data_IF_894481939592
#
_entry.id   IF_894481939592
#
_cell.length_a   1.000
_cell.length_b   1.000
_cell.length_c   1.000
_cell.angle_alpha   90.00
_cell.angle_beta   90.00
_cell.angle_gamma   90.00
#
_symmetry.space_group_name_H-M   'P 1'
#
loop_
_entity.id
_entity.type
_entity.pdbx_description
1 polymer ?
#
# COMPACT_ATOMS: atom_id res chain seq x y z
N UNK A 1 8.11 -1.82 -25.40
CA UNK A 1 8.87 -1.37 -25.82
C UNK A 1 9.89 -2.62 -25.90
N UNK A 2 10.77 -2.13 -27.27
CA UNK A 2 11.14 -3.18 -27.43
C UNK A 2 12.36 -3.22 -26.48
N UNK A 3 13.38 -4.43 -26.38
CA UNK A 3 13.72 -4.95 -25.48
C UNK A 3 15.07 -4.43 -25.55
N UNK A 4 15.56 -3.96 -27.17
CA UNK A 4 16.99 -3.69 -27.45
C UNK A 4 17.37 -2.63 -27.74
N UNK A 5 16.41 -1.82 -26.58
CA UNK A 5 17.20 -0.67 -26.10
C UNK A 5 18.12 -0.71 -24.51
N UNK A 6 19.63 -0.31 -24.91
CA UNK A 6 20.33 -0.34 -23.39
C UNK A 6 19.96 0.57 -22.89
N UNK A 7 18.93 0.68 -21.67
CA UNK A 7 18.86 2.11 -20.86
C UNK A 7 18.06 1.81 -20.45
N UNK A 8 18.06 2.34 -18.54
CA UNK A 8 17.25 2.20 -17.63
C UNK A 8 15.42 2.29 -17.77
N UNK A 9 14.90 1.56 -17.44
CA UNK A 9 13.48 1.13 -17.89
C UNK A 9 12.70 1.66 -16.30
N UNK A 10 12.01 3.02 -16.58
CA UNK A 10 11.38 3.32 -15.52
C UNK A 10 9.77 3.12 -15.66
N UNK A 11 8.73 2.76 -14.49
CA UNK A 11 7.36 2.27 -14.72
C UNK A 11 7.08 2.15 -13.67
N UNK A 12 5.58 2.17 -13.27
CA UNK A 12 4.94 2.31 -12.00
C UNK A 12 4.99 0.51 -11.78
N UNK A 13 4.44 -0.01 -10.39
CA UNK A 13 4.91 -1.28 -9.88
C UNK A 13 3.70 -2.10 -10.55
N UNK A 14 2.60 -1.31 -10.89
CA UNK A 14 1.33 -2.23 -11.61
C UNK A 14 2.03 -3.00 -12.93
N UNK A 15 2.60 -1.90 -14.18
CA UNK A 15 2.96 -2.39 -15.36
C UNK A 15 3.92 -3.50 -15.31
N UNK A 16 4.84 -3.21 -13.90
CA UNK A 16 5.63 -4.32 -13.82
C UNK A 16 5.18 -5.92 -13.80
N UNK A 17 3.86 -5.81 -13.54
CA UNK A 17 3.45 -7.02 -12.53
C UNK A 17 3.64 -8.23 -13.93
N UNK A 18 4.05 -9.50 -13.90
CA UNK A 18 4.63 -10.37 -14.80
C UNK A 18 5.84 -9.96 -15.56
N UNK A 19 6.27 -9.35 -15.46
CA UNK A 19 7.86 -8.41 -15.57
C UNK A 19 8.44 -8.99 -14.75
N UNK A 20 9.70 -9.19 -15.04
CA UNK A 20 11.27 -9.73 -13.93
C UNK A 20 12.12 -8.77 -14.60
N UNK A 21 13.29 -8.52 -13.65
CA UNK A 21 14.20 -8.08 -13.96
C UNK A 21 15.55 -8.33 -13.23
N UNK A 22 16.67 -8.07 -13.51
CA UNK A 22 17.95 -8.31 -12.97
C UNK A 22 18.12 -7.65 -11.81
N UNK A 23 17.73 -6.61 -11.86
CA UNK A 23 17.81 -5.64 -11.11
C UNK A 23 16.88 -4.65 -10.68
N UNK A 24 16.05 -4.16 -9.31
CA UNK A 24 15.01 -3.58 -9.43
C UNK A 24 15.35 -2.15 -8.12
N UNK A 25 15.51 -0.71 -8.62
CA UNK A 25 15.18 -0.06 -7.27
C UNK A 25 13.87 0.20 -7.40
N UNK A 26 13.69 0.45 -6.24
CA UNK A 26 12.50 1.23 -5.33
C UNK A 26 12.75 2.37 -4.85
N UNK A 27 12.40 3.38 -5.64
CA UNK A 27 12.89 4.60 -5.25
C UNK A 27 12.15 5.70 -3.56
N UNK A 28 11.04 5.28 -4.00
CA UNK A 28 9.60 5.79 -2.66
C UNK A 28 8.88 4.87 -2.39
N UNK A 29 9.12 3.63 -1.05
CA UNK A 29 8.61 3.16 -0.91
C UNK A 29 7.43 3.03 0.61
N UNK A 30 6.83 4.13 0.21
CA UNK A 30 6.17 5.09 1.86
C UNK A 30 4.77 5.23 1.14
N UNK A 31 4.36 4.85 0.94
CA UNK A 31 2.67 4.59 0.00
C UNK A 31 2.42 4.18 1.53
N UNK A 32 0.90 4.72 1.79
CA UNK A 32 -0.36 4.44 2.91
C UNK A 32 -0.77 2.94 2.68
N UNK A 33 -1.05 2.44 3.75
CA UNK A 33 -1.66 0.89 3.93
C UNK A 33 -3.29 1.02 3.70
N UNK A 34 -3.45 2.39 3.99
CA UNK A 34 -4.92 2.47 4.40
C UNK A 34 -5.37 3.81 3.13
N UNK A 35 -6.46 3.70 2.55
CA UNK A 35 -6.93 5.10 2.62
C UNK A 35 -6.17 6.22 3.06
N UNK A 36 -5.97 7.40 1.49
CA UNK A 36 -5.42 8.52 2.09
C UNK A 36 -6.47 9.08 2.33
N UNK A 37 -6.89 9.64 3.66
CA UNK A 37 -7.92 10.75 4.39
C UNK A 37 -7.73 12.19 4.13
N UNK A 38 -7.12 12.85 2.91
CA UNK A 38 -6.40 14.11 2.41
C UNK A 38 -7.40 13.72 1.04
N UNK A 39 -7.57 12.79 0.50
CA UNK A 39 -8.55 12.37 -0.60
C UNK A 39 -10.00 12.66 -0.04
N UNK A 40 -10.70 12.92 -0.97
CA UNK A 40 -12.80 12.69 -0.62
C UNK A 40 -12.72 11.11 -1.03
N UNK A 41 -12.44 10.22 -0.52
CA UNK A 41 -12.64 8.80 -0.54
C UNK A 41 -14.54 8.66 -0.61
N UNK A 42 -15.30 8.38 -1.06
CA UNK A 42 -16.34 8.38 -0.61
C UNK A 42 -16.94 6.88 -0.73
N UNK A 43 -17.03 6.19 0.66
CA UNK A 43 -17.64 4.40 0.72
C UNK A 43 -18.78 4.69 0.44
N UNK A 44 -19.44 4.02 -0.76
CA UNK A 44 -20.69 3.67 -0.80
C UNK A 44 -21.71 2.37 0.12
N UNK A 45 -22.61 3.24 1.27
CA UNK A 45 -22.71 2.18 2.18
C UNK A 45 -24.07 1.36 1.94
N UNK A 46 -24.45 1.14 2.77
CA UNK A 46 -25.63 0.40 2.84
C UNK A 46 -25.68 -0.56 4.35
N UNK A 47 -26.91 -0.04 4.89
CA UNK A 47 -26.96 -1.09 6.37
C UNK A 47 -28.11 -1.59 6.33
N UNK A 48 -28.36 -2.68 7.00
CA UNK A 48 -29.11 -4.03 7.33
C UNK A 48 -29.96 -3.64 8.38
N UNK A 49 -29.36 -2.66 9.10
CA UNK A 49 -30.03 -2.14 10.59
C UNK A 49 -31.13 -0.72 10.24
N UNK A 50 -32.09 -1.11 10.53
CA UNK A 50 -33.28 -0.18 11.27
C UNK A 50 -32.11 1.15 12.35
N UNK A 51 -32.81 2.81 11.65
CA UNK A 51 -33.57 2.36 10.80
C UNK A 51 -33.20 3.16 9.07
N UNK A 52 -32.03 2.76 8.82
CA UNK A 52 -31.35 3.62 7.99
C UNK A 52 -31.40 1.69 7.13
N UNK A 53 -31.99 0.42 6.88
CA UNK A 53 -31.93 -0.12 6.38
C UNK A 53 -33.10 -0.34 5.29
N UNK A 54 -34.13 0.49 4.98
CA UNK A 54 -34.94 1.22 4.27
C UNK A 54 -33.87 2.33 2.78
N UNK A 55 -33.21 2.96 3.20
CA UNK A 55 -32.68 4.19 2.93
C UNK A 55 -31.61 3.54 1.29
N UNK A 56 -31.14 2.46 1.31
CA UNK A 56 -29.87 1.76 -0.01
C UNK A 56 -29.02 2.48 0.34
N UNK A 57 -28.78 2.65 -0.64
CA UNK A 57 -26.92 3.07 -0.54
C UNK A 57 -26.83 4.45 -0.50
N UNK A 58 -26.01 4.58 0.25
CA UNK A 58 -25.86 6.16 0.42
C UNK A 58 -24.12 6.49 0.94
N UNK A 59 -23.51 7.46 -0.18
CA UNK A 59 -22.78 8.04 -0.04
C UNK A 59 -21.80 8.76 1.33
N UNK A 60 -20.80 7.93 2.07
CA UNK A 60 -20.42 8.22 3.31
C UNK A 60 -18.78 8.77 2.91
N UNK A 61 -18.89 9.97 3.87
CA UNK A 61 -17.04 10.16 3.28
C UNK A 61 -16.17 8.91 4.27
N UNK A 62 -15.42 8.41 3.81
CA UNK A 62 -14.28 7.60 4.34
C UNK A 62 -13.74 8.42 5.71
N UNK A 63 -13.71 7.74 7.19
CA UNK A 63 -13.44 8.80 8.04
C UNK A 63 -13.61 7.54 9.10
N UNK A 64 -12.71 7.52 10.28
CA UNK A 64 -12.21 7.20 11.44
C UNK A 64 -13.64 6.69 11.94
N UNK A 65 -14.37 7.89 12.31
CA UNK A 65 -16.12 8.05 12.47
C UNK A 65 -16.74 7.19 11.91
N UNK A 66 -16.77 6.81 10.83
CA UNK A 66 -17.58 5.59 10.88
C UNK A 66 -17.66 3.93 11.32
N UNK A 67 -16.38 4.08 11.82
CA UNK A 67 -16.44 3.16 12.45
C UNK A 67 -16.94 2.43 13.77
N UNK A 68 -17.49 3.78 14.46
CA UNK A 68 -18.79 3.84 15.56
C UNK A 68 -20.18 3.91 15.04
N UNK A 69 -20.12 4.09 13.94
CA UNK A 69 -22.13 4.06 13.05
C UNK A 69 -22.12 2.54 13.15
N UNK A 70 -23.57 3.13 12.31
CA UNK A 70 -24.46 1.94 11.86
C UNK A 70 -23.64 1.31 10.61
N UNK A 71 -22.57 2.03 9.88
CA UNK A 71 -21.90 1.68 8.80
C UNK A 71 -20.49 1.09 9.19
N UNK A 72 -20.36 0.61 10.52
CA UNK A 72 -19.06 0.72 10.78
C UNK A 72 -18.14 -0.83 9.99
N UNK A 73 -19.31 -2.45 9.84
CA UNK A 73 -19.13 -2.84 8.86
C UNK A 73 -18.45 -2.80 7.76
N UNK A 74 -19.39 -1.87 6.87
CA UNK A 74 -18.46 -1.76 5.66
C UNK A 74 -17.47 -0.78 5.28
N UNK A 75 -16.87 0.07 6.37
CA UNK A 75 -15.91 1.07 6.69
C UNK A 75 -14.56 -0.51 7.37
N UNK A 76 -14.87 -1.10 8.09
CA UNK A 76 -13.46 -2.05 8.76
C UNK A 76 -13.32 -3.25 7.07
N UNK A 77 -14.44 -3.26 6.18
CA UNK A 77 -14.96 -3.94 5.14
C UNK A 77 -13.74 -3.30 4.23
N UNK A 78 -14.17 -2.40 3.63
CA UNK A 78 -12.98 -1.39 2.85
C UNK A 78 -11.66 -1.05 3.87
N UNK A 79 -11.65 -0.79 4.39
CA UNK A 79 -10.53 -0.73 5.42
C UNK A 79 -9.36 -2.21 5.36
N UNK A 80 -10.22 -3.40 5.37
CA UNK A 80 -9.35 -4.36 5.25
C UNK A 80 -9.07 -4.65 3.72
N UNK A 81 -9.81 -4.04 2.43
CA UNK A 81 -9.21 -4.58 0.94
C UNK A 81 -8.60 -3.48 0.71
N UNK A 82 -8.37 -2.10 1.32
CA UNK A 82 -7.48 -1.14 1.05
C UNK A 82 -5.69 -1.65 1.52
N UNK A 83 -6.17 -2.54 2.55
CA UNK A 83 -4.73 -2.93 3.27
C UNK A 83 -4.14 -4.07 2.53
N UNK A 84 -5.08 -5.24 1.77
CA UNK A 84 -4.71 -6.24 1.18
C UNK A 84 -4.32 -5.62 -0.34
N UNK A 85 -5.18 -4.47 -1.05
CA UNK A 85 -4.36 -4.20 -2.39
C UNK A 85 -3.01 -3.49 -1.73
N UNK A 86 -2.78 -2.89 -0.71
CA UNK A 86 -1.52 -2.02 -1.04
C UNK A 86 -0.40 -3.07 -0.61
N UNK A 87 -0.73 -4.39 0.51
CA UNK A 87 -0.21 -5.38 0.40
C UNK A 87 0.45 -6.23 -0.86
N UNK A 88 -0.70 -5.82 -1.81
CA UNK A 88 -0.45 -7.00 -2.89
C UNK A 88 0.86 -5.90 -3.96
N UNK A 89 0.45 -4.64 -3.64
CA UNK A 89 1.14 -3.67 -4.68
C UNK A 89 2.94 -3.77 -3.53
N UNK A 90 2.97 -4.03 -2.43
CA UNK A 90 3.79 -4.19 -2.07
C UNK A 90 4.71 -5.60 -2.40
N UNK A 91 3.96 -6.71 -1.94
CA UNK A 91 4.51 -7.94 -2.65
C UNK A 91 4.79 -7.86 -4.27
N UNK A 92 3.90 -7.13 -5.46
CA UNK A 92 4.57 -6.80 -6.66
C UNK A 92 5.92 -6.37 -6.58
N UNK A 93 5.71 -5.03 -6.01
CA UNK A 93 7.34 -4.50 -5.89
C UNK A 93 8.41 -5.35 -5.38
N UNK A 94 8.29 -5.76 -4.44
CA UNK A 94 9.47 -6.48 -3.90
C UNK A 94 9.94 -7.93 -4.93
N UNK A 95 9.30 -8.56 -5.98
CA UNK A 95 9.23 -9.57 -6.42
C UNK A 95 9.58 -9.56 -8.06
N UNK A 96 9.87 -8.20 -8.03
CA UNK A 96 10.26 -7.98 -9.55
C UNK A 96 11.69 -8.03 -9.81
N UNK A 97 12.72 -8.26 -8.68
CA UNK A 97 14.18 -8.36 -8.65
C UNK A 97 14.42 -9.65 -9.11
N UNK A 98 15.27 -10.29 -9.75
CA UNK A 98 15.70 -11.71 -10.18
C UNK A 98 16.87 -11.82 -9.09
N UNK A 99 18.36 -10.46 -9.29
CA UNK A 99 19.58 -10.31 -8.32
C UNK A 99 19.27 -9.61 -7.45
N UNK A 100 19.10 -8.25 -7.79
CA UNK A 100 19.49 -7.37 -6.87
C UNK A 100 17.94 -6.24 -6.62
N UNK A 101 17.92 -6.22 -5.02
CA UNK A 101 16.78 -5.19 -5.18
C UNK A 101 17.26 -4.26 -3.78
N UNK A 102 17.05 -2.96 -4.53
CA UNK A 102 17.26 -1.62 -3.55
C UNK A 102 15.64 -1.20 -3.36
N UNK A 103 15.28 -0.94 -2.15
CA UNK A 103 14.34 -0.31 -1.48
C UNK A 103 14.45 1.02 -0.27
N UNK A 104 14.25 2.21 -1.33
CA UNK A 104 14.19 3.33 -0.58
C UNK A 104 13.17 3.43 0.30
N UNK A 105 12.99 3.43 1.59
CA UNK A 105 11.73 4.16 2.19
C UNK A 105 12.17 4.84 3.28
N UNK A 106 11.28 5.50 3.88
CA UNK A 106 11.66 6.43 5.00
C UNK A 106 11.76 6.06 6.24
N UNK A 107 12.62 6.46 7.35
CA UNK A 107 13.06 5.57 9.17
C UNK A 107 11.52 5.16 9.28
N UNK A 108 11.93 4.30 9.88
CA UNK A 108 10.57 3.40 10.97
C UNK A 108 9.76 4.46 11.53
N UNK A 109 7.98 4.48 11.54
CA UNK A 109 7.45 5.69 12.59
C UNK A 109 6.68 4.23 13.34
N UNK A 110 6.74 5.19 14.71
CA UNK A 110 6.40 4.29 15.84
C UNK A 110 4.84 3.30 15.37
N UNK A 111 4.01 4.28 14.93
CA UNK A 111 3.12 3.33 14.08
C UNK A 111 2.79 2.87 12.83
N UNK A 112 3.10 1.56 12.22
CA UNK A 112 2.84 1.51 10.88
C UNK A 112 1.94 1.95 10.29
N UNK A 113 1.95 2.93 9.48
CA UNK A 113 0.54 3.23 8.74
C UNK A 113 1.26 3.29 6.84
N UNK A 114 2.55 2.78 6.59
CA UNK A 114 2.50 3.01 5.24
C UNK A 114 3.67 1.67 4.55
N UNK A 115 3.79 1.31 3.30
CA UNK A 115 4.75 -0.16 3.31
C UNK A 115 5.99 0.15 3.45
N UNK A 116 6.57 1.41 3.57
CA UNK A 116 7.96 1.44 4.20
C UNK A 116 8.32 1.08 5.82
N UNK A 117 6.99 1.45 6.26
CA UNK A 117 7.07 0.54 7.54
C UNK A 117 7.32 -0.47 8.03
N UNK A 118 6.55 -1.19 7.13
CA UNK A 118 6.50 -2.83 7.38
C UNK A 118 8.02 -3.55 6.20
N UNK A 119 8.23 -2.81 5.40
CA UNK A 119 9.83 -2.96 5.19
C UNK A 119 11.02 -2.61 6.21
N UNK A 120 10.83 -1.59 6.62
CA UNK A 120 11.73 -1.23 7.95
C UNK A 120 11.75 -2.44 9.16
N UNK A 121 10.31 -2.67 9.64
CA UNK A 121 9.63 -3.76 10.35
C UNK A 121 10.79 -4.71 10.52
N UNK A 122 10.24 -5.56 8.87
CA UNK A 122 10.98 -6.68 8.63
C UNK A 122 12.39 -6.64 8.52
N UNK A 123 13.13 -5.60 8.36
CA UNK A 123 14.15 -5.49 8.05
C UNK A 123 15.13 -5.26 9.71
N UNK A 124 14.69 -4.81 10.53
CA UNK A 124 14.94 -4.39 11.44
C UNK A 124 15.08 -5.91 12.79
N UNK A 125 13.76 -6.70 12.43
CA UNK A 125 13.83 -7.41 13.07
C UNK A 125 14.43 -9.31 12.21
N UNK A 126 15.01 -9.05 11.40
CA UNK A 126 15.17 -10.26 10.25
C UNK A 126 16.62 -9.87 10.72
N UNK A 127 17.84 -10.95 10.42
CA UNK A 127 18.63 -11.48 10.41
C UNK A 127 19.58 -11.29 9.07
N UNK A 128 19.27 -10.52 8.05
CA UNK A 128 19.04 -10.66 6.41
C UNK A 128 19.45 -8.69 5.83
N UNK A 129 18.92 -8.21 6.85
CA UNK A 129 19.48 -6.66 6.49
C UNK A 129 20.32 -6.15 6.73
N UNK A 130 21.51 -5.70 5.73
CA UNK A 130 22.39 -4.83 6.01
C UNK A 130 22.19 -3.23 5.59
N UNK A 131 21.51 -2.36 6.66
CA UNK A 131 21.46 -1.35 7.08
C UNK A 131 22.86 -0.49 6.55
N UNK A 132 22.70 0.22 5.10
CA UNK A 132 23.51 1.03 5.24
C UNK A 132 23.28 2.41 5.16
N UNK A 133 23.38 3.37 5.97
CA UNK A 133 23.20 4.78 5.90
C UNK A 133 23.23 5.32 4.25
N UNK A 134 22.50 6.22 3.96
CA UNK A 134 22.96 7.32 2.72
C UNK A 134 23.92 8.21 2.93
N UNK A 135 24.96 8.12 1.85
CA UNK A 135 25.92 8.87 1.84
C UNK A 135 25.62 10.03 2.12
N UNK A 136 26.36 10.28 3.38
CA UNK A 136 26.69 11.90 3.91
C UNK A 136 28.09 12.20 2.87
#
# INVERSE_FOLDING_TARGET
MPDSINAIRVMTIHKSKGLEFKAVLLPFCDWKLDHDAAKDNILWCKTTISPFDQMGWLPMKYNKKLAESYFALEYFEEKIRAYIDNLNLLYVALTRAENYLMVNCPPPAREPGTAGDLVAFAMENGSLARWSAPWI
#
